data_IF_053771149802
#
_entry.id   IF_053771149802
#
_cell.length_a   1.000
_cell.length_b   1.000
_cell.length_c   1.000
_cell.angle_alpha   90.00
_cell.angle_beta   90.00
_cell.angle_gamma   90.00
#
_symmetry.space_group_name_H-M   'P 1'
#
loop_
_entity.id
_entity.type
_entity.pdbx_description
1 polymer ?
#
# COMPACT_ATOMS: atom_id res chain seq x y z
N UNK A 1 -14.95 -9.60 10.39
CA UNK A 1 -15.54 -9.64 9.27
C UNK A 1 -15.35 -8.87 8.68
N UNK A 2 -14.39 -8.03 7.88
CA UNK A 2 -14.12 -6.99 7.01
C UNK A 2 -14.97 -6.82 6.19
N UNK A 3 -16.35 -5.97 6.79
CA UNK A 3 -17.09 -5.55 5.14
C UNK A 3 -16.35 -4.39 4.30
N UNK A 4 -16.13 -4.44 3.06
CA UNK A 4 -15.58 -3.25 2.21
C UNK A 4 -14.87 -3.86 1.25
N UNK A 5 -14.63 -4.39 0.32
CA UNK A 5 -14.23 -4.68 -0.86
C UNK A 5 -15.46 -4.17 -1.82
N UNK A 6 -15.24 -3.03 -2.34
CA UNK A 6 -15.74 -2.48 -3.36
C UNK A 6 -16.12 -3.65 -4.75
N UNK A 7 -17.21 -3.67 -4.60
CA UNK A 7 -17.72 -4.97 -5.81
C UNK A 7 -17.25 -6.06 -5.80
N UNK A 8 -16.97 -7.19 -6.92
CA UNK A 8 -16.47 -8.14 -7.15
C UNK A 8 -14.61 -8.42 -6.63
N UNK A 9 -14.23 -7.28 -6.20
CA UNK A 9 -12.67 -7.53 -5.67
C UNK A 9 -12.46 -8.50 -4.65
N UNK A 10 -11.73 -9.14 -4.85
CA UNK A 10 -11.57 -10.35 -3.35
C UNK A 10 -10.00 -9.93 -2.84
N UNK A 11 -9.85 -10.23 -1.58
CA UNK A 11 -8.42 -10.08 -1.12
C UNK A 11 -7.98 -11.15 -1.85
N UNK A 12 -6.42 -11.13 -1.90
CA UNK A 12 -5.83 -12.12 -2.63
C UNK A 12 -4.03 -11.96 -1.96
N UNK A 13 -3.15 -10.67 -1.59
CA UNK A 13 -2.16 -10.33 -0.72
C UNK A 13 -2.42 -9.55 0.53
N UNK A 14 -1.20 -10.17 1.49
CA UNK A 14 -1.05 -9.01 2.28
C UNK A 14 0.46 -8.76 2.70
N UNK A 15 1.45 -8.00 2.96
CA UNK A 15 2.47 -7.29 2.40
C UNK A 15 3.16 -6.69 3.91
N UNK A 16 4.18 -6.89 4.58
CA UNK A 16 4.60 -5.50 5.36
C UNK A 16 5.70 -5.20 4.78
N UNK A 17 6.11 -3.94 4.46
CA UNK A 17 7.21 -3.19 3.91
C UNK A 17 7.55 -2.67 4.90
N UNK A 18 8.93 -2.08 4.94
CA UNK A 18 9.72 -1.42 5.95
C UNK A 18 10.30 -0.37 4.75
N UNK A 19 10.23 0.54 4.70
CA UNK A 19 10.36 1.73 3.34
C UNK A 19 11.51 2.81 4.58
N UNK A 20 12.62 2.83 4.37
CA UNK A 20 13.95 3.73 4.71
C UNK A 20 13.54 5.14 4.05
N UNK A 21 13.68 6.09 4.98
CA UNK A 21 13.57 7.61 4.45
C UNK A 21 15.25 8.35 3.93
N UNK A 22 15.62 8.39 2.67
CA UNK A 22 16.36 8.11 2.01
C UNK A 22 16.97 9.85 2.52
N UNK A 23 17.31 9.64 3.56
CA UNK A 23 18.17 10.92 3.96
C UNK A 23 17.98 11.76 5.32
N UNK A 24 17.39 11.30 5.91
CA UNK A 24 17.77 11.31 7.42
C UNK A 24 17.86 9.75 8.31
N UNK A 25 19.06 8.93 9.14
CA UNK A 25 19.92 8.27 9.12
C UNK A 25 19.14 7.64 9.86
N UNK A 26 17.34 7.17 10.77
CA UNK A 26 16.98 7.09 11.57
C UNK A 26 15.27 6.94 11.21
N UNK A 27 14.59 7.10 10.06
CA UNK A 27 13.47 7.04 10.12
C UNK A 27 13.06 6.11 9.07
N UNK A 28 12.46 4.97 9.49
CA UNK A 28 11.81 3.84 8.64
C UNK A 28 10.52 3.93 9.01
N UNK A 29 9.99 3.67 7.79
CA UNK A 29 8.22 3.58 7.67
C UNK A 29 7.79 2.25 7.37
N UNK A 30 6.55 1.60 8.69
CA UNK A 30 6.51 -0.14 8.44
C UNK A 30 5.14 0.58 7.59
N UNK A 31 4.72 0.09 6.21
CA UNK A 31 3.63 -0.42 5.91
C UNK A 31 2.98 -1.68 6.06
N UNK A 32 1.75 -1.65 6.27
CA UNK A 32 0.64 -2.92 5.86
C UNK A 32 0.20 -2.38 4.52
N UNK A 33 0.29 -3.55 3.44
CA UNK A 33 -0.29 -3.26 1.95
C UNK A 33 -0.73 -4.56 1.79
N UNK A 34 -2.05 -4.18 1.62
CA UNK A 34 -3.04 -5.63 1.24
C UNK A 34 -3.41 -5.33 -0.69
N UNK A 35 -3.60 -5.86 -0.83
CA UNK A 35 -3.81 -6.38 -2.62
C UNK A 35 -4.57 -7.21 -2.52
N UNK A 36 -6.18 -6.76 -3.63
CA UNK A 36 -6.95 -7.36 -4.06
C UNK A 36 -7.79 -7.27 -5.65
N UNK A 37 -7.79 -8.08 -5.98
CA UNK A 37 -8.18 -8.30 -7.45
C UNK A 37 -9.55 -9.57 -7.65
N UNK A 38 -9.92 -8.47 -9.07
CA UNK A 38 -11.33 -9.54 -9.01
C UNK A 38 -11.22 -10.24 -9.98
N UNK A 39 -12.37 -11.18 -10.99
CA UNK A 39 -12.11 -12.35 -11.88
C UNK A 39 -11.70 -11.57 -12.99
N UNK A 40 -11.19 -10.98 -13.72
CA UNK A 40 -10.82 -10.10 -14.73
C UNK A 40 -9.75 -9.91 -14.68
N UNK A 41 -8.85 -10.48 -13.59
CA UNK A 41 -7.44 -9.47 -13.01
C UNK A 41 -7.01 -8.51 -12.92
N UNK A 42 -7.63 -7.39 -13.02
CA UNK A 42 -7.71 -5.91 -12.25
C UNK A 42 -6.96 -6.06 -11.20
N UNK A 43 -6.18 -5.07 -10.80
CA UNK A 43 -5.61 -5.22 -9.18
C UNK A 43 -5.63 -4.13 -8.67
N UNK A 44 -6.22 -4.16 -7.40
CA UNK A 44 -6.19 -2.66 -6.19
C UNK A 44 -5.51 -2.62 -5.27
N UNK A 45 -4.24 -2.15 -5.16
CA UNK A 45 -3.90 -2.05 -3.70
C UNK A 45 -4.73 -0.60 -2.67
N UNK A 46 -4.87 -1.63 -1.30
CA UNK A 46 -4.49 -0.53 -0.27
C UNK A 46 -3.21 -0.44 1.01
N UNK A 47 -3.10 0.66 1.45
CA UNK A 47 -2.00 0.24 2.16
C UNK A 47 -2.25 1.75 3.53
N UNK A 48 -1.76 1.33 4.68
CA UNK A 48 -1.10 1.39 5.71
C UNK A 48 -0.15 1.90 6.69
N UNK A 49 0.06 2.99 7.32
CA UNK A 49 0.98 3.66 7.88
C UNK A 49 0.63 2.97 9.21
N UNK A 50 0.52 2.54 10.20
CA UNK A 50 -0.40 2.44 11.33
C UNK A 50 0.44 3.55 12.33
N UNK A 51 1.47 3.36 12.41
CA UNK A 51 2.43 4.56 13.62
C UNK A 51 2.94 5.59 13.07
N UNK A 52 1.98 6.02 11.77
CA UNK A 52 1.95 7.68 11.60
C UNK A 52 0.89 8.11 10.97
N UNK A 53 -0.30 7.15 11.22
CA UNK A 53 -1.82 7.57 10.58
C UNK A 53 -2.34 7.80 9.40
N UNK A 54 -1.42 7.24 8.46
CA UNK A 54 -0.90 7.36 7.03
C UNK A 54 -2.16 6.42 6.76
N UNK A 55 -2.50 6.56 5.26
CA UNK A 55 -3.92 5.55 4.60
C UNK A 55 -3.19 5.98 3.27
N UNK A 56 -3.44 4.95 2.55
CA UNK A 56 -3.59 5.02 0.57
C UNK A 56 -4.44 4.07 0.58
N UNK A 57 -5.71 4.40 0.26
CA UNK A 57 -7.05 3.95 -0.22
C UNK A 57 -7.48 3.13 -1.06
N UNK A 58 -8.16 1.84 -1.84
CA UNK A 58 -8.04 0.96 -2.14
C UNK A 58 -8.11 1.87 -3.85
N UNK A 59 -7.00 1.68 -4.26
CA UNK A 59 -6.20 2.14 -5.38
C UNK A 59 -5.77 1.25 -6.38
N UNK A 60 -6.42 1.49 -7.90
CA UNK A 60 -5.66 0.72 -8.65
C UNK A 60 -4.61 0.68 -9.29
N UNK A 61 -4.04 -0.45 -9.37
CA UNK A 61 -2.56 -0.97 -9.62
C UNK A 61 -2.32 -1.40 -10.89
N UNK A 62 -1.48 -1.51 -11.68
CA UNK A 62 -1.17 -1.83 -12.96
C UNK A 62 -0.19 -3.24 -12.20
N UNK A 63 0.32 -4.33 -13.36
CA UNK A 63 0.76 -5.52 -12.98
C UNK A 63 1.88 -5.25 -12.33
N UNK A 64 3.34 -4.49 -12.14
CA UNK A 64 4.04 -4.93 -11.16
C UNK A 64 3.71 -4.09 -9.73
N UNK A 65 2.42 -4.95 -9.31
CA UNK A 65 1.79 -4.93 -8.05
C UNK A 65 2.52 -4.28 -6.88
N UNK A 66 3.43 -5.08 -6.33
CA UNK A 66 4.47 -4.43 -5.43
C UNK A 66 5.41 -3.79 -5.76
N UNK A 67 5.69 -3.10 -6.69
CA UNK A 67 6.60 -2.06 -6.99
C UNK A 67 5.85 -0.39 -6.84
N UNK A 68 4.42 -0.67 -7.78
CA UNK A 68 3.76 0.30 -7.71
C UNK A 68 3.04 0.41 -6.52
N UNK A 69 3.07 0.26 -5.52
CA UNK A 69 2.64 0.35 -4.12
C UNK A 69 3.40 0.82 -3.56
N UNK A 70 4.97 0.20 -3.25
CA UNK A 70 6.18 0.90 -2.97
C UNK A 70 5.98 2.05 -2.79
N UNK A 71 5.63 2.50 -4.41
CA UNK A 71 6.16 4.10 -4.60
C UNK A 71 4.89 4.89 -4.32
N UNK A 72 3.66 4.19 -4.40
CA UNK A 72 3.07 4.81 -3.68
C UNK A 72 3.04 5.17 -2.23
N UNK A 73 3.51 4.37 -1.48
CA UNK A 73 3.80 4.58 -0.24
C UNK A 73 4.80 6.20 0.38
N UNK A 74 6.20 5.72 -0.57
CA UNK A 74 7.26 6.74 -0.87
C UNK A 74 6.65 8.26 -0.69
N UNK A 75 5.54 7.82 -1.73
CA UNK A 75 5.05 9.22 -2.23
C UNK A 75 4.07 10.17 -1.30
N UNK A 76 3.91 8.98 -0.07
CA UNK A 76 3.38 9.57 1.14
C UNK A 76 3.89 9.89 2.61
N UNK A 77 5.13 9.68 2.40
CA UNK A 77 6.26 9.65 3.28
C UNK A 77 6.79 11.27 2.66
N UNK A 78 7.50 11.96 4.11
CA UNK A 78 7.57 13.32 3.99
C UNK A 78 9.01 13.68 3.23
N UNK A 79 8.64 14.66 2.06
CA UNK A 79 9.81 14.56 0.86
C UNK A 79 11.23 15.69 1.71
N UNK A 80 10.64 15.95 2.92
CA UNK A 80 11.90 16.92 3.30
C UNK A 80 11.29 17.18 4.48
N UNK A 81 12.20 17.44 5.88
CA UNK A 81 11.67 18.08 7.00
C UNK A 81 11.29 19.50 7.28
#
# INVERSE_FOLDING_TARGET
MMKGLMGDFKFKKHYLAEIDHVGEKLKSWSWDIYIAANDKQEYRGKALAPGQGIEIPWTPIGENILEEMMALCEQQMPKHP
#
